data_IF_496914311235
#
_entry.id   IF_496914311235
#
_cell.length_a   1.000
_cell.length_b   1.000
_cell.length_c   1.000
_cell.angle_alpha   90.00
_cell.angle_beta   90.00
_cell.angle_gamma   90.00
#
_symmetry.space_group_name_H-M   'P 1'
#
loop_
_entity.id
_entity.type
_entity.pdbx_description
1 polymer ?
#
# COMPACT_ATOMS: atom_id res chain seq x y z
N UNK A 1 -7.21 4.46 2.06
CA UNK A 1 -5.96 3.34 1.82
C UNK A 1 -5.96 2.78 0.33
N UNK A 2 -7.00 2.10 -0.01
CA UNK A 2 -6.99 1.69 -1.03
C UNK A 2 -6.89 2.55 -2.05
N UNK A 3 -7.97 3.87 -2.16
CA UNK A 3 -7.75 4.80 -2.81
C UNK A 3 -6.41 5.47 -2.95
N UNK A 4 -5.49 5.42 -1.93
CA UNK A 4 -4.54 6.06 -2.64
C UNK A 4 -3.82 5.21 -3.18
N UNK A 5 -4.24 3.81 -2.66
CA UNK A 5 -3.04 2.58 -3.85
C UNK A 5 -3.48 3.00 -5.25
N UNK A 6 -5.19 3.48 -5.77
CA UNK A 6 -5.47 3.42 -6.98
C UNK A 6 -5.33 4.43 -7.75
N UNK A 7 -4.95 5.84 -6.88
CA UNK A 7 -4.37 6.90 -7.23
C UNK A 7 -2.82 6.95 -8.36
N UNK A 8 -2.43 6.45 -6.66
CA UNK A 8 -0.41 6.29 -7.09
C UNK A 8 -0.09 5.19 -8.08
N UNK A 9 -1.07 4.33 -8.56
CA UNK A 9 -0.91 3.07 -8.83
C UNK A 9 -1.50 2.47 -10.14
N UNK A 10 -0.84 2.37 -11.67
CA UNK A 10 -1.71 1.34 -12.55
C UNK A 10 -2.14 -0.21 -12.40
N UNK A 11 -3.47 -0.25 -12.99
CA UNK A 11 -3.91 -1.81 -13.23
C UNK A 11 -3.82 -2.50 -11.79
N UNK A 12 -4.50 -1.85 -10.47
CA UNK A 12 -4.78 -2.02 -9.35
C UNK A 12 -6.40 -3.12 -9.36
N UNK A 13 -5.56 -4.41 -8.56
CA UNK A 13 -6.65 -5.35 -8.88
C UNK A 13 -7.20 -5.06 -7.14
N UNK A 14 -8.37 -5.38 -6.93
CA UNK A 14 -8.41 -5.56 -5.34
C UNK A 14 -9.49 -6.67 -5.39
N UNK A 15 -9.07 -7.20 -4.09
CA UNK A 15 -9.68 -9.13 -4.02
C UNK A 15 -10.17 -8.16 -2.32
N UNK A 16 -11.48 -8.98 -2.00
CA UNK A 16 -12.27 -9.41 -0.76
C UNK A 16 -11.72 -10.91 -0.40
N UNK A 17 -11.23 -11.49 0.30
CA UNK A 17 -11.43 -12.41 0.77
C UNK A 17 -12.20 -12.83 2.19
N UNK A 18 -12.90 -11.84 2.70
CA UNK A 18 -13.77 -11.91 4.04
C UNK A 18 -12.92 -11.59 4.94
N UNK A 19 -11.45 -11.73 5.54
CA UNK A 19 -10.76 -11.67 6.58
C UNK A 19 -10.04 -10.80 6.37
N UNK A 20 -9.44 -10.55 5.08
CA UNK A 20 -8.57 -9.54 4.72
C UNK A 20 -9.07 -9.28 3.01
N UNK A 21 -8.57 -7.69 2.90
CA UNK A 21 -8.21 -7.54 1.59
C UNK A 21 -7.32 -7.78 0.52
N UNK A 22 -7.04 -7.93 -0.71
CA UNK A 22 -5.83 -8.33 -1.07
C UNK A 22 -5.88 -7.40 -2.33
N UNK A 23 -4.56 -6.73 -2.20
CA UNK A 23 -4.26 -5.71 -2.99
C UNK A 23 -3.03 -6.05 -4.47
N UNK A 24 -3.55 -5.81 -5.73
CA UNK A 24 -2.76 -6.58 -6.42
C UNK A 24 -2.40 -5.62 -7.29
N UNK A 25 -0.88 -5.24 -7.88
CA UNK A 25 -0.41 -4.49 -8.90
C UNK A 25 0.59 -5.02 -9.67
N UNK A 26 1.12 -4.90 -10.81
CA UNK A 26 1.76 -5.49 -11.83
C UNK A 26 3.24 -5.98 -11.37
N UNK A 27 3.90 -4.92 -11.28
CA UNK A 27 5.39 -4.72 -10.62
C UNK A 27 6.03 -4.14 -9.65
N UNK A 28 5.69 -2.70 -9.18
CA UNK A 28 5.87 -1.88 -8.47
C UNK A 28 4.60 -1.31 -7.66
N UNK A 29 4.09 -1.18 -6.05
CA UNK A 29 3.20 -0.84 -5.87
C UNK A 29 3.79 0.57 -4.48
N UNK A 30 3.52 1.70 -4.69
CA UNK A 30 4.05 2.43 -4.36
C UNK A 30 2.68 3.02 -3.24
N UNK A 31 2.81 3.47 -2.16
CA UNK A 31 1.98 4.61 -1.32
C UNK A 31 2.61 5.73 -0.90
N UNK A 32 1.96 6.65 -0.58
CA UNK A 32 3.39 7.77 0.02
C UNK A 32 1.90 8.19 1.22
N UNK A 33 2.58 8.72 2.84
CA UNK A 33 1.63 8.99 3.75
C UNK A 33 0.60 10.08 3.25
N UNK A 34 1.19 11.55 3.09
CA UNK A 34 0.00 12.32 2.10
C UNK A 34 -0.78 11.66 1.45
N UNK A 35 -0.76 11.10 0.44
CA UNK A 35 -1.78 10.59 -0.22
C UNK A 35 -2.74 9.58 0.39
N UNK A 36 -2.38 8.60 1.39
CA UNK A 36 -2.74 8.15 2.32
C UNK A 36 -4.08 9.25 3.39
N UNK A 37 -3.12 10.14 4.02
CA UNK A 37 -3.94 10.97 5.03
C UNK A 37 -5.14 11.99 3.91
N UNK A 38 -4.54 11.99 2.84
CA UNK A 38 -5.57 12.86 1.53
C UNK A 38 -6.94 12.57 1.56
N UNK A 39 -6.66 10.52 1.50
CA UNK A 39 -7.88 9.48 1.81
C UNK A 39 -8.49 9.30 2.21
N UNK A 40 -8.16 9.55 3.59
CA UNK A 40 -8.96 9.24 4.82
C UNK A 40 -9.18 10.26 5.57
N UNK A 41 -8.47 12.06 5.32
CA UNK A 41 -9.09 12.47 5.95
C UNK A 41 -8.42 12.63 7.31
N UNK A 42 -7.22 12.13 7.74
CA UNK A 42 -6.85 12.23 8.94
C UNK A 42 -5.37 11.67 9.36
N UNK A 43 -4.52 12.10 9.77
CA UNK A 43 -3.11 12.09 10.12
C UNK A 43 -2.95 10.72 9.71
N UNK A 44 -1.57 9.98 9.15
CA UNK A 44 -0.99 8.69 8.92
C UNK A 44 0.27 8.75 8.87
N UNK A 45 1.18 8.10 9.65
CA UNK A 45 2.57 8.01 9.79
C UNK A 45 3.19 7.09 9.21
N UNK A 46 3.79 7.00 8.66
CA UNK A 46 4.74 5.69 8.13
C UNK A 46 6.22 5.23 9.26
N UNK A 47 6.54 4.41 9.04
CA UNK A 47 6.14 2.80 8.87
C UNK A 47 5.13 2.54 10.13
N UNK A 48 4.70 3.17 11.18
CA UNK A 48 4.19 2.44 11.92
C UNK A 48 3.02 2.10 11.63
N UNK A 49 1.85 3.43 11.10
CA UNK A 49 0.42 3.21 11.26
C UNK A 49 0.19 2.62 9.84
N UNK A 50 0.96 2.27 8.82
CA UNK A 50 1.03 0.96 7.79
C UNK A 50 1.29 -0.39 8.13
N UNK A 51 2.29 -0.63 9.55
CA UNK A 51 2.65 -1.86 9.44
C UNK A 51 1.28 -2.05 11.11
N UNK A 52 0.49 -1.68 11.43
CA UNK A 52 -0.51 -1.45 11.69
C UNK A 52 -1.87 -2.57 11.07
N UNK A 53 -1.92 -1.65 9.92
CA UNK A 53 -3.13 -2.31 8.97
C UNK A 53 -2.74 -3.08 7.61
N UNK A 54 -1.19 -3.51 7.59
CA UNK A 54 -1.04 -4.13 7.18
C UNK A 54 0.02 -5.84 7.56
N UNK A 55 -1.14 -6.73 7.52
CA UNK A 55 -1.35 -7.65 8.31
C UNK A 55 -0.20 -9.21 6.96
N UNK A 56 0.14 -8.83 6.16
CA UNK A 56 1.36 -9.31 5.13
C UNK A 56 1.42 -8.80 3.75
N UNK A 57 2.11 -8.95 2.94
CA UNK A 57 3.10 -8.52 1.55
C UNK A 57 3.80 -9.05 0.95
N UNK A 58 3.68 -9.13 -0.58
CA UNK A 58 4.18 -10.01 -1.08
C UNK A 58 5.48 -9.06 -2.12
N UNK A 59 6.84 -9.56 -1.84
CA UNK A 59 7.22 -9.25 -2.70
C UNK A 59 8.80 -8.46 -1.74
N UNK A 60 9.50 -7.55 -1.94
CA UNK A 60 10.66 -6.74 -1.54
C UNK A 60 9.72 -5.64 -1.27
N UNK A 61 9.73 -5.62 0.16
CA UNK A 61 9.28 -3.94 1.16
C UNK A 61 10.09 -3.47 1.61
N UNK A 62 9.93 -1.93 1.22
CA UNK A 62 11.08 -0.87 1.52
C UNK A 62 9.91 0.42 1.87
N UNK A 63 10.44 0.67 3.08
CA UNK A 63 9.59 2.01 3.82
C UNK A 63 10.61 3.16 4.12
N UNK A 64 10.34 4.55 4.20
CA UNK A 64 10.75 5.76 4.82
C UNK A 64 9.79 6.36 5.37
N UNK A 65 10.11 7.10 5.83
CA UNK A 65 9.07 8.40 6.37
C UNK A 65 8.03 9.06 5.92
N UNK A 66 8.23 8.93 4.27
CA UNK A 66 7.49 9.91 3.39
C UNK A 66 6.93 8.78 2.45
N UNK A 67 7.48 7.70 2.43
CA UNK A 67 7.05 6.27 1.18
C UNK A 67 6.99 5.22 1.56
N UNK A 68 5.88 4.04 1.16
CA UNK A 68 6.44 2.59 1.25
C UNK A 68 6.13 2.12 -0.11
N UNK A 69 7.03 1.55 -0.62
CA UNK A 69 6.94 0.42 -1.85
C UNK A 69 7.15 -1.11 -1.49
N UNK A 70 6.42 -1.38 -2.50
CA UNK A 70 6.58 -3.69 -2.71
C UNK A 70 7.06 -3.51 -4.52
N UNK A 71 8.00 -4.16 -4.63
CA UNK A 71 8.25 -4.46 -5.47
C UNK A 71 8.30 -6.11 -5.84
N UNK A 72 7.86 -6.79 -7.20
CA UNK A 72 7.92 -7.80 -7.61
C UNK A 72 9.41 -8.33 -7.57
N UNK A 73 9.80 -9.23 -7.02
CA UNK A 73 11.25 -9.90 -6.88
C UNK A 73 11.73 -10.28 -7.98
N UNK A 74 12.99 -10.53 -8.58
CA UNK A 74 12.97 -11.29 -10.12
C UNK A 74 12.12 -12.33 -10.04
N UNK A 75 11.73 -12.84 -11.39
CA UNK A 75 11.42 -14.12 -11.11
C UNK A 75 12.37 -15.03 -11.02
#
# INVERSE_FOLDING_TARGET
MIAAIRELNEGVEVRDRGSYIRVLVRRRCRVTGDAIEHTLGRPFRLPGDLEIVMPSFKGVFRVTGDEAVWEAGRP
#
